data_IF_142438835551
#
_entry.id   IF_142438835551
#
_cell.length_a   1.000
_cell.length_b   1.000
_cell.length_c   1.000
_cell.angle_alpha   90.00
_cell.angle_beta   90.00
_cell.angle_gamma   90.00
#
_symmetry.space_group_name_H-M   'P 1'
#
loop_
_entity.id
_entity.type
_entity.pdbx_description
1 polymer ?
#
# COMPACT_ATOMS: atom_id res chain seq x y z
N UNK A 1 -10.72 12.58 -12.55
CA UNK A 1 -11.28 12.71 -11.13
C UNK A 1 -11.67 11.33 -10.67
N UNK A 2 -12.49 10.53 -11.56
CA UNK A 2 -12.91 9.84 -11.15
C UNK A 2 -11.91 8.39 -11.11
N UNK A 3 -11.09 8.15 -11.85
CA UNK A 3 -9.69 7.31 -11.76
C UNK A 3 -9.24 7.11 -10.69
N UNK A 4 -8.83 8.33 -10.32
CA UNK A 4 -7.61 8.61 -9.08
C UNK A 4 -8.25 8.10 -8.18
N UNK A 5 -9.60 8.67 -7.66
CA UNK A 5 -10.21 7.56 -6.19
C UNK A 5 -10.42 6.41 -6.31
N UNK A 6 -10.54 5.53 -7.52
CA UNK A 6 -10.83 4.75 -8.02
C UNK A 6 -9.50 3.64 -7.60
N UNK A 7 -8.11 4.42 -7.98
CA UNK A 7 -7.02 3.98 -8.17
C UNK A 7 -6.48 3.78 -6.19
N UNK A 8 -6.86 4.72 -5.89
CA UNK A 8 -6.55 5.23 -4.26
C UNK A 8 -7.24 4.07 -3.45
N UNK A 9 -8.80 3.85 -3.87
CA UNK A 9 -9.46 2.94 -3.03
C UNK A 9 -9.05 1.64 -3.45
N UNK A 10 -8.48 1.25 -4.57
CA UNK A 10 -7.93 -0.30 -4.72
C UNK A 10 -7.28 -0.15 -4.41
N UNK A 11 -6.11 0.33 -4.24
CA UNK A 11 -5.06 0.13 -3.42
C UNK A 11 -4.75 0.56 -1.69
N UNK A 12 -5.87 1.27 -1.68
CA UNK A 12 -6.62 0.94 0.17
C UNK A 12 -7.01 -0.04 0.27
N UNK A 13 -7.40 -0.88 -0.31
CA UNK A 13 -8.69 -2.62 0.07
C UNK A 13 -7.52 -3.38 -0.11
N UNK A 14 -6.50 -3.42 -1.34
CA UNK A 14 -5.49 -4.24 -1.45
C UNK A 14 -4.44 -4.21 0.11
N UNK A 15 -4.40 -3.01 -0.26
CA UNK A 15 -3.15 -2.79 1.00
C UNK A 15 -3.82 -3.12 2.64
N UNK A 16 -5.23 -3.25 2.99
CA UNK A 16 -6.04 -3.15 4.23
C UNK A 16 -6.36 -5.29 4.08
N UNK A 17 -6.50 -5.53 3.12
CA UNK A 17 -6.68 -7.14 3.12
C UNK A 17 -5.23 -7.94 3.21
N UNK A 18 -3.80 -7.59 2.51
CA UNK A 18 -2.70 -8.45 2.62
C UNK A 18 -2.13 -7.74 4.29
N UNK A 19 -2.47 -6.66 4.72
CA UNK A 19 -2.02 -5.90 5.83
C UNK A 19 -2.64 -6.88 7.09
N UNK A 20 -4.20 -7.09 7.10
CA UNK A 20 -4.83 -8.29 7.68
C UNK A 20 -4.27 -9.44 7.74
N UNK A 21 -4.31 -10.17 6.74
CA UNK A 21 -3.91 -11.24 6.44
C UNK A 21 -2.08 -11.35 7.77
N UNK A 22 -1.19 -10.51 7.03
CA UNK A 22 0.11 -10.05 7.65
C UNK A 22 -0.23 -10.45 9.01
N UNK A 23 -1.14 -9.58 9.79
CA UNK A 23 -1.32 -9.38 11.37
C UNK A 23 -2.16 -10.62 11.74
N UNK A 24 -2.63 -11.14 10.62
CA UNK A 24 -3.41 -12.59 11.33
C UNK A 24 -2.65 -14.30 11.21
N UNK A 25 -1.35 -13.87 10.54
CA UNK A 25 -0.59 -15.00 10.54
C UNK A 25 0.70 -14.58 11.41
N UNK A 26 0.97 -13.17 11.62
CA UNK A 26 1.96 -12.80 12.86
C UNK A 26 1.43 -13.01 14.03
N UNK A 27 0.28 -12.71 14.21
CA UNK A 27 -0.58 -13.44 15.85
C UNK A 27 -0.57 -14.99 15.96
N UNK A 28 -1.63 -15.73 14.64
CA UNK A 28 -0.77 -17.02 14.75
C UNK A 28 0.74 -17.88 15.23
N UNK A 29 1.60 -17.05 14.40
CA UNK A 29 2.88 -17.32 14.69
C UNK A 29 3.04 -17.36 15.92
N UNK A 30 3.28 -15.83 16.76
CA UNK A 30 3.44 -15.72 18.15
C UNK A 30 2.55 -16.34 19.21
N UNK A 31 1.87 -16.50 19.24
CA UNK A 31 1.00 -16.96 20.48
C UNK A 31 0.57 -18.68 20.09
N UNK A 32 0.69 -19.31 19.12
CA UNK A 32 0.42 -20.83 18.92
C UNK A 32 1.74 -21.56 18.89
N UNK A 33 2.76 -20.75 18.04
CA UNK A 33 3.90 -21.35 17.93
C UNK A 33 5.61 -21.41 18.16
N UNK A 34 5.88 -22.59 19.21
CA UNK A 34 7.35 -21.86 19.90
C UNK A 34 8.26 -22.08 18.50
N UNK A 35 8.02 -21.99 17.52
CA UNK A 35 8.37 -22.18 16.20
C UNK A 35 8.85 -20.78 15.58
N UNK A 36 9.76 -20.26 16.21
CA UNK A 36 11.14 -19.06 15.58
C UNK A 36 10.85 -18.74 13.87
N UNK A 37 10.61 -19.71 13.12
CA UNK A 37 10.62 -19.60 11.75
C UNK A 37 8.86 -19.18 11.19
N UNK A 38 8.16 -19.29 11.90
CA UNK A 38 6.42 -18.66 11.29
C UNK A 38 6.70 -17.12 12.00
N UNK A 39 7.13 -16.86 13.28
CA UNK A 39 7.11 -15.45 13.40
C UNK A 39 7.84 -14.88 12.45
N UNK A 40 8.87 -15.03 11.75
CA UNK A 40 9.87 -14.70 10.92
C UNK A 40 8.94 -14.25 9.68
N UNK A 41 7.99 -15.80 9.59
CA UNK A 41 7.00 -15.50 7.69
C UNK A 41 5.97 -14.33 8.23
N UNK A 42 5.38 -13.81 9.73
CA UNK A 42 4.86 -13.31 9.80
C UNK A 42 5.37 -11.13 9.71
N UNK A 43 6.54 -11.37 10.46
CA UNK A 43 7.15 -10.15 10.31
C UNK A 43 7.37 -9.80 8.52
N UNK A 44 7.74 -10.94 8.04
CA UNK A 44 8.09 -10.46 6.68
C UNK A 44 6.82 -10.30 5.72
N UNK A 45 5.98 -10.81 6.16
CA UNK A 45 4.63 -9.94 5.22
C UNK A 45 3.86 -9.11 5.86
N UNK A 46 4.41 -8.73 7.31
CA UNK A 46 3.72 -7.67 8.00
C UNK A 46 4.50 -6.56 7.31
N UNK A 47 6.01 -6.31 6.79
CA UNK A 47 6.95 -5.63 6.13
C UNK A 47 6.92 -5.70 4.90
N UNK A 48 6.20 -6.39 3.95
CA UNK A 48 6.15 -6.59 2.48
C UNK A 48 5.16 -5.87 2.46
N UNK A 49 3.45 -6.23 3.02
CA UNK A 49 2.33 -5.13 2.55
C UNK A 49 2.63 -3.79 3.40
N UNK A 50 3.52 -3.34 4.13
CA UNK A 50 3.80 -2.01 4.04
C UNK A 50 4.69 -1.52 3.13
N UNK A 51 5.89 -2.31 1.97
CA UNK A 51 6.18 -1.89 1.12
C UNK A 51 5.36 -1.58 -0.17
N UNK A 52 4.18 -2.69 -0.08
CA UNK A 52 3.80 -2.55 -1.23
C UNK A 52 2.51 -1.40 -1.14
N UNK A 53 2.32 -1.24 -0.01
CA UNK A 53 0.96 -0.09 0.33
C UNK A 53 1.85 1.74 0.33
N UNK A 54 2.82 1.51 0.32
CA UNK A 54 4.08 2.86 0.22
C UNK A 54 4.22 3.34 -1.43
N UNK A 55 4.67 1.96 -1.91
CA UNK A 55 4.33 2.35 -3.31
C UNK A 55 2.86 2.05 -4.21
N UNK A 56 1.70 1.75 -3.85
CA UNK A 56 0.39 2.34 -4.28
C UNK A 56 0.30 3.79 -3.71
N UNK A 57 0.84 4.47 -3.20
CA UNK A 57 1.27 5.83 -2.60
C UNK A 57 1.33 6.29 -3.50
N UNK A 58 2.56 5.85 -3.80
CA UNK A 58 3.42 6.99 -4.52
C UNK A 58 3.29 6.93 -5.88
N UNK A 59 2.92 6.22 -6.39
CA UNK A 59 1.76 6.19 -7.67
C UNK A 59 0.66 6.87 -7.86
N UNK A 60 0.09 7.00 -7.10
CA UNK A 60 -1.28 7.87 -6.89
C UNK A 60 -0.59 9.75 -6.72
N UNK A 61 0.46 9.80 -5.66
CA UNK A 61 1.27 10.84 -5.68
C UNK A 61 1.76 11.06 -7.13
N UNK A 62 2.16 10.53 -8.09
CA UNK A 62 2.90 10.79 -8.89
C UNK A 62 2.03 11.03 -10.36
N UNK A 63 0.85 9.80 -10.68
CA UNK A 63 -0.11 10.60 -10.96
C UNK A 63 -0.73 12.14 -10.49
N UNK A 64 -1.40 12.43 -9.58
CA UNK A 64 -1.15 13.42 -8.73
C UNK A 64 -0.25 14.62 -9.45
N UNK A 65 1.16 14.69 -9.53
CA UNK A 65 1.95 15.36 -10.29
C UNK A 65 1.82 15.50 -11.61
N UNK A 66 1.93 14.39 -12.32
CA UNK A 66 1.18 14.32 -13.91
C UNK A 66 0.77 15.50 -14.56
N UNK A 67 -0.64 14.82 -13.50
CA UNK A 67 -2.01 15.72 -14.09
C UNK A 67 -1.89 16.98 -13.88
N UNK A 68 -1.17 17.43 -12.89
CA UNK A 68 -0.98 19.02 -12.46
C UNK A 68 0.27 19.67 -13.88
N UNK A 69 1.13 18.81 -13.84
CA UNK A 69 2.02 19.16 -14.97
C UNK A 69 1.96 19.47 -16.49
N UNK A 70 0.26 19.30 -16.96
CA UNK A 70 -0.28 19.70 -17.98
C UNK A 70 -1.00 20.87 -17.65
N UNK A 71 -1.28 21.29 -16.69
CA UNK A 71 -2.57 23.02 -16.44
C UNK A 71 -1.08 23.70 -15.96
N UNK A 72 -0.01 23.74 -17.28
CA UNK A 72 0.91 25.05 -17.37
C UNK A 72 0.18 26.68 -17.72
N UNK A 73 0.51 27.28 -16.81
CA UNK A 73 -0.14 28.46 -16.43
C UNK A 73 -0.19 29.51 -18.05
N UNK A 74 -1.57 29.61 -18.94
CA UNK A 74 -1.45 30.49 -20.28
C UNK A 74 -1.23 31.55 -19.67
N UNK A 75 -0.04 31.89 -20.42
CA UNK A 75 0.27 33.20 -20.16
C UNK A 75 0.07 33.77 -21.49
N UNK A 76 -1.67 34.43 -21.42
CA UNK A 76 -1.84 34.70 -22.80
C UNK A 76 -1.51 36.37 -22.32
N UNK A 77 -0.70 36.22 -23.63
CA UNK A 77 -0.05 37.70 -24.33
C UNK A 77 -0.72 38.49 -24.96
#
# INVERSE_FOLDING_TARGET
MKSKQEMLNAIKYVGYTILAIGISIFLYGFFISDYSTLTGIGIGTVMGAVFIFLMGIFFVATEEMQEKTDKGIRIVR
#
